data_IF_785770250477
#
_entry.id   IF_785770250477
#
_cell.length_a   1.000
_cell.length_b   1.000
_cell.length_c   1.000
_cell.angle_alpha   90.00
_cell.angle_beta   90.00
_cell.angle_gamma   90.00
#
_symmetry.space_group_name_H-M   'P 1'
#
loop_
_entity.id
_entity.type
_entity.pdbx_description
1 polymer ?
#
# COMPACT_ATOMS: atom_id res chain seq x y z
N UNK A 1 -8.04 -7.94 -9.52
CA UNK A 1 -8.05 -6.83 -8.81
C UNK A 1 -9.02 -7.32 -7.40
N UNK A 2 -8.60 -7.28 -6.11
CA UNK A 2 -9.70 -6.74 -4.97
C UNK A 2 -10.65 -5.37 -4.98
N UNK A 3 -11.52 -5.56 -5.02
CA UNK A 3 -12.26 -3.99 -4.85
C UNK A 3 -12.49 -3.68 -3.05
N UNK A 4 -12.28 -2.77 -2.43
CA UNK A 4 -12.89 -2.18 -1.88
C UNK A 4 -14.35 -2.53 -0.83
N UNK A 5 -15.05 -2.11 -2.26
CA UNK A 5 -16.43 -2.52 -1.64
C UNK A 5 -17.00 -3.34 -1.13
N UNK A 6 -16.56 -4.42 -2.38
CA UNK A 6 -16.90 -5.94 -2.15
C UNK A 6 -16.45 -6.70 -1.06
N UNK A 7 -14.80 -6.05 -0.86
CA UNK A 7 -14.69 -6.76 0.39
C UNK A 7 -15.01 -6.40 1.87
N UNK A 8 -15.92 -5.42 1.52
CA UNK A 8 -16.18 -5.17 2.95
C UNK A 8 -17.81 -5.81 3.16
N UNK A 9 -18.38 -5.99 1.71
CA UNK A 9 -20.02 -6.66 1.72
C UNK A 9 -19.89 -8.43 1.82
N UNK A 10 -18.30 -9.06 1.53
CA UNK A 10 -17.65 -10.02 2.11
C UNK A 10 -17.55 -10.35 3.68
N UNK A 11 -17.33 -9.04 3.70
CA UNK A 11 -16.98 -9.36 5.32
C UNK A 11 -18.13 -8.78 6.19
N UNK A 12 -19.62 -7.76 6.40
CA UNK A 12 -20.50 -7.76 6.24
C UNK A 12 -21.30 -9.20 6.75
N UNK A 13 -21.47 -9.29 5.17
CA UNK A 13 -22.34 -10.97 4.95
C UNK A 13 -21.75 -12.39 5.66
N UNK A 14 -20.11 -12.22 5.89
CA UNK A 14 -19.84 -13.73 7.19
C UNK A 14 -20.16 -12.79 8.40
N UNK A 15 -20.25 -11.60 8.79
CA UNK A 15 -20.43 -11.70 10.27
C UNK A 15 -22.44 -12.32 10.41
N UNK A 16 -22.82 -11.54 9.22
CA UNK A 16 -24.31 -12.04 9.20
C UNK A 16 -24.18 -13.53 9.69
N UNK A 17 -23.63 -14.22 8.48
CA UNK A 17 -23.59 -15.70 8.59
C UNK A 17 -23.05 -16.19 10.16
N UNK A 18 -22.97 -15.55 11.05
CA UNK A 18 -21.97 -15.97 12.21
C UNK A 18 -23.60 -15.21 13.29
N UNK A 19 -24.72 -15.09 12.86
CA UNK A 19 -25.88 -14.88 13.44
C UNK A 19 -25.78 -13.66 14.21
N UNK A 20 -25.78 -12.67 13.42
CA UNK A 20 -25.09 -11.29 14.01
C UNK A 20 -26.61 -10.75 13.05
N UNK A 21 -27.17 -9.68 13.46
CA UNK A 21 -28.20 -8.83 12.62
C UNK A 21 -26.90 -7.55 12.13
N UNK A 22 -26.28 -7.15 11.27
CA UNK A 22 -25.49 -6.08 10.78
C UNK A 22 -26.28 -5.06 10.51
N UNK A 23 -25.79 -4.23 11.06
CA UNK A 23 -26.01 -2.63 10.77
C UNK A 23 -24.97 -1.44 10.46
N UNK A 24 -25.41 -0.57 9.75
CA UNK A 24 -24.32 0.67 9.60
C UNK A 24 -24.42 2.02 9.99
N UNK A 25 -25.33 1.89 11.38
CA UNK A 25 -25.92 3.09 12.07
C UNK A 25 -25.83 2.53 13.62
N UNK A 26 -26.03 4.09 14.16
CA UNK A 26 -26.37 3.31 15.85
C UNK A 26 -27.90 2.83 16.00
N UNK A 27 -27.72 1.08 16.68
CA UNK A 27 -28.72 0.58 16.99
C UNK A 27 -29.68 1.21 17.45
N UNK A 28 -30.58 1.45 16.87
CA UNK A 28 -32.25 2.32 17.86
C UNK A 28 -32.83 0.77 19.19
N UNK A 29 -33.39 1.54 20.06
CA UNK A 29 -33.28 0.49 21.01
C UNK A 29 -34.36 -0.54 20.95
N UNK A 30 -35.50 -0.58 19.51
CA UNK A 30 -35.96 -1.34 18.98
C UNK A 30 -35.20 -2.70 18.40
N UNK A 31 -34.19 -2.63 17.51
CA UNK A 31 -33.28 -3.21 17.08
C UNK A 31 -32.76 -4.32 18.44
N UNK A 32 -32.19 -3.38 19.10
CA UNK A 32 -31.57 -3.91 20.67
C UNK A 32 -32.49 -4.71 21.07
N UNK A 33 -33.99 -4.62 21.05
CA UNK A 33 -34.90 -5.48 21.68
C UNK A 33 -35.01 -6.55 20.94
N UNK A 34 -35.12 -6.87 19.62
CA UNK A 34 -35.68 -7.58 18.55
C UNK A 34 -34.34 -8.87 18.32
N UNK A 35 -33.40 -8.18 18.41
CA UNK A 35 -31.76 -8.99 18.50
C UNK A 35 -30.82 -9.30 19.08
N UNK A 36 -30.72 -10.83 19.66
CA UNK A 36 -30.05 -10.97 20.56
C UNK A 36 -28.27 -10.71 20.23
N UNK A 37 -27.92 -10.32 19.13
CA UNK A 37 -26.74 -10.10 18.30
C UNK A 37 -26.61 -8.95 17.56
N UNK A 38 -25.93 -7.72 17.59
CA UNK A 38 -26.21 -6.50 16.30
C UNK A 38 -24.74 -6.18 16.29
N UNK A 39 -24.30 -6.38 15.75
CA UNK A 39 -22.62 -5.71 14.42
C UNK A 39 -23.15 -4.43 14.03
N UNK A 40 -22.36 -3.78 14.41
CA UNK A 40 -22.42 -2.39 13.57
C UNK A 40 -20.90 -2.26 13.09
N UNK A 41 -21.03 -2.20 11.22
CA UNK A 41 -19.90 -2.33 10.67
C UNK A 41 -20.03 -1.04 9.63
N UNK A 42 -19.38 -0.44 9.75
CA UNK A 42 -19.28 0.89 9.40
C UNK A 42 -18.31 0.62 7.84
N UNK A 43 -18.64 1.11 6.66
CA UNK A 43 -17.42 1.36 5.64
C UNK A 43 -16.85 2.61 5.30
N UNK A 44 -15.94 3.04 5.95
CA UNK A 44 -15.26 3.64 6.04
C UNK A 44 -14.41 4.54 4.50
N UNK A 45 -14.60 3.63 3.65
CA UNK A 45 -14.11 3.76 2.63
C UNK A 45 -12.65 2.42 2.91
N UNK A 46 -12.10 2.95 1.43
CA UNK A 46 -11.09 2.00 0.81
C UNK A 46 -10.10 2.27 -0.88
N UNK A 47 -9.19 1.27 -0.76
CA UNK A 47 -8.50 1.85 -2.38
C UNK A 47 -7.76 0.45 -2.77
N UNK A 48 -8.37 0.81 -3.96
CA UNK A 48 -7.71 -0.76 -4.83
C UNK A 48 -6.00 -0.89 -4.46
N UNK A 49 -5.48 -1.88 -4.63
CA UNK A 49 -4.21 -2.08 -4.68
C UNK A 49 -3.87 -1.51 -6.26
N UNK A 50 -2.32 -0.87 -6.53
CA UNK A 50 -1.49 -0.61 -7.48
C UNK A 50 -0.50 -1.24 -7.68
N UNK A 51 0.03 -1.28 -8.86
CA UNK A 51 1.34 -2.09 -9.16
C UNK A 51 1.33 -2.16 -10.67
N UNK A 52 2.68 -1.60 -10.87
CA UNK A 52 3.36 -1.25 -12.10
C UNK A 52 4.07 -2.61 -12.58
N UNK A 53 3.89 -2.94 -14.04
CA UNK A 53 4.58 -4.15 -14.44
C UNK A 53 5.71 -4.26 -14.32
N UNK A 54 6.59 -5.21 -13.99
CA UNK A 54 7.92 -5.06 -13.83
C UNK A 54 9.31 -5.26 -15.31
N UNK A 55 8.45 -6.19 -16.27
CA UNK A 55 8.65 -6.12 -17.76
C UNK A 55 8.68 -4.44 -18.20
N UNK A 56 8.19 -3.71 -18.19
CA UNK A 56 8.30 -2.68 -18.81
C UNK A 56 9.38 -1.97 -19.10
N UNK A 57 9.73 -1.21 -20.24
CA UNK A 57 11.05 -0.76 -20.17
C UNK A 57 11.91 0.07 -19.47
N UNK A 58 10.77 1.26 -18.91
CA UNK A 58 11.03 1.89 -18.17
C UNK A 58 11.14 1.21 -16.62
N UNK A 59 10.31 0.55 -16.35
CA UNK A 59 10.69 0.14 -15.09
C UNK A 59 12.21 -0.76 -14.76
N UNK A 60 12.59 -1.65 -15.96
CA UNK A 60 13.79 -2.42 -16.33
C UNK A 60 14.99 -1.14 -16.27
N UNK A 61 14.57 0.16 -17.29
CA UNK A 61 15.91 1.20 -16.92
C UNK A 61 16.09 1.67 -15.22
N UNK A 62 14.87 2.14 -14.97
CA UNK A 62 14.84 2.26 -13.28
C UNK A 62 15.79 1.16 -12.88
N UNK A 63 15.38 -0.20 -12.36
CA UNK A 63 16.17 -0.63 -11.90
C UNK A 63 17.73 -1.36 -12.36
N UNK A 64 17.82 -1.10 -13.52
CA UNK A 64 19.68 -1.05 -13.75
C UNK A 64 20.11 0.51 -13.17
N UNK A 65 19.57 1.51 -13.63
CA UNK A 65 20.24 2.47 -13.08
C UNK A 65 20.75 2.13 -11.12
N UNK A 66 19.12 2.13 -10.27
CA UNK A 66 19.26 1.53 -9.31
C UNK A 66 20.47 0.54 -8.97
N UNK A 67 20.26 -0.09 -9.59
CA UNK A 67 21.31 -1.16 -8.90
C UNK A 67 22.62 -0.91 -9.36
N UNK A 68 23.30 0.48 -10.72
CA UNK A 68 24.43 0.75 -10.91
C UNK A 68 24.62 1.52 -9.46
N UNK A 69 23.94 1.82 -9.18
CA UNK A 69 24.41 3.43 -7.86
C UNK A 69 23.96 2.53 -6.50
N UNK A 70 23.35 1.54 -6.28
CA UNK A 70 23.18 0.82 -5.14
C UNK A 70 24.07 -0.37 -4.56
N UNK A 71 24.39 -0.84 -5.64
CA UNK A 71 25.10 -2.05 -5.54
C UNK A 71 24.74 -3.64 -6.04
N UNK A 72 25.19 -4.70 -6.66
CA UNK A 72 24.68 -5.78 -7.46
C UNK A 72 23.56 -6.16 -6.33
N UNK A 73 23.34 -6.40 -4.87
CA UNK A 73 22.68 -7.03 -4.02
C UNK A 73 20.79 -6.06 -3.78
N UNK A 74 20.50 -5.73 -4.69
CA UNK A 74 19.39 -4.80 -5.04
C UNK A 74 17.82 -5.66 -5.54
N UNK A 75 17.54 -5.80 -4.39
CA UNK A 75 16.08 -6.58 -3.97
C UNK A 75 15.38 -6.01 -5.03
N UNK A 76 14.47 -6.29 -6.04
CA UNK A 76 13.25 -6.37 -7.00
C UNK A 76 12.10 -6.56 -6.54
N UNK A 77 11.03 -6.03 -5.88
CA UNK A 77 9.51 -6.23 -5.56
C UNK A 77 8.88 -6.08 -6.45
N UNK A 78 7.59 -6.72 -6.64
CA UNK A 78 6.67 -6.59 -7.21
C UNK A 78 5.63 -5.71 -6.61
N UNK A 79 5.38 -6.16 -5.40
CA UNK A 79 4.87 -5.30 -4.80
C UNK A 79 5.56 -5.05 -3.41
N UNK A 80 4.52 -3.72 -2.16
CA UNK A 80 5.11 -4.24 -0.94
C UNK A 80 3.93 -4.15 -0.34
N UNK A 81 3.77 -4.54 1.08
CA UNK A 81 2.61 -4.60 2.19
C UNK A 81 2.18 -3.36 2.51
N UNK A 82 2.83 -2.81 2.40
CA UNK A 82 1.83 -1.22 2.94
C UNK A 82 0.95 -0.43 1.68
N UNK A 83 0.33 0.10 2.09
CA UNK A 83 -0.40 1.10 1.36
C UNK A 83 -0.33 2.40 1.54
N UNK A 84 -0.42 2.69 0.12
CA UNK A 84 0.07 4.37 -0.09
C UNK A 84 -0.86 4.53 -1.37
N UNK A 85 -2.07 5.69 -1.10
CA UNK A 85 -2.88 5.36 -3.02
C UNK A 85 -2.29 5.47 -4.50
N UNK A 86 -1.42 4.60 -4.45
CA UNK A 86 -0.54 4.79 -6.03
C UNK A 86 -2.03 5.08 -6.96
N UNK A 87 -2.93 4.11 -6.95
CA UNK A 87 -4.05 3.47 -7.84
C UNK A 87 -4.22 5.39 -8.52
N UNK A 88 -3.69 6.35 -7.59
CA UNK A 88 -4.36 7.27 -8.74
C UNK A 88 -3.45 8.15 -9.60
N UNK A 89 -2.37 7.29 -9.84
CA UNK A 89 -1.46 7.46 -11.31
C UNK A 89 -2.04 6.33 -12.05
N UNK A 90 -2.28 5.18 -11.44
CA UNK A 90 -2.83 4.55 -12.79
C UNK A 90 -4.37 5.44 -13.23
N UNK A 91 -5.28 5.44 -12.56
CA UNK A 91 -6.51 6.55 -12.83
C UNK A 91 -5.71 7.60 -14.41
N UNK A 92 -4.44 8.16 -14.05
CA UNK A 92 -4.28 9.17 -14.62
C UNK A 92 -3.29 8.40 -15.60
N UNK A 93 -3.15 7.02 -16.16
CA UNK A 93 -2.15 6.56 -17.20
C UNK A 93 -0.75 6.35 -16.92
N UNK A 94 -0.44 6.85 -16.09
CA UNK A 94 0.69 7.25 -15.43
C UNK A 94 1.42 5.60 -14.68
N UNK A 95 3.11 5.82 -14.82
CA UNK A 95 3.53 4.63 -14.71
C UNK A 95 4.28 5.26 -12.85
N UNK A 96 4.93 4.20 -12.22
CA UNK A 96 5.14 4.52 -10.57
C UNK A 96 6.11 3.25 -10.51
N UNK A 97 6.80 3.52 -9.83
CA UNK A 97 8.30 2.95 -8.73
C UNK A 97 8.21 3.74 -7.90
N UNK A 98 8.73 2.50 -6.90
CA UNK A 98 9.04 2.81 -5.47
C UNK A 98 10.30 2.65 -5.25
N UNK A 99 11.38 3.31 -4.64
CA UNK A 99 12.74 3.36 -4.82
C UNK A 99 12.61 3.82 -2.89
N UNK A 100 13.03 2.79 -2.25
CA UNK A 100 13.12 3.25 -0.72
C UNK A 100 14.48 3.34 -0.25
N UNK A 101 14.47 4.74 0.14
CA UNK A 101 15.70 4.81 1.02
C UNK A 101 16.33 4.50 2.51
N UNK A 102 15.43 3.76 3.22
CA UNK A 102 15.02 3.96 4.63
C UNK A 102 15.90 2.62 5.22
N UNK A 103 16.69 2.64 6.24
CA UNK A 103 17.05 1.40 6.76
C UNK A 103 15.52 0.25 7.14
N UNK A 104 16.24 -1.07 7.27
CA UNK A 104 14.93 -1.91 7.55
C UNK A 104 14.43 -1.98 8.71
N UNK A 105 15.49 -1.68 9.69
CA UNK A 105 14.89 -1.14 10.95
C UNK A 105 14.65 0.17 11.63
N UNK A 106 14.08 1.08 10.17
CA UNK A 106 13.44 2.68 11.02
C UNK A 106 12.37 2.52 12.09
N UNK A 107 11.65 1.77 12.03
CA UNK A 107 10.94 1.27 13.00
C UNK A 107 9.55 2.82 12.24
N UNK A 108 9.11 2.95 11.19
CA UNK A 108 7.65 3.58 10.52
C UNK A 108 6.68 3.35 11.27
N UNK A 109 5.69 4.43 11.90
CA UNK A 109 4.77 3.78 12.46
C UNK A 109 4.89 3.61 13.81
N UNK A 110 6.19 3.04 14.67
CA UNK A 110 5.83 3.27 16.07
C UNK A 110 7.50 3.74 16.47
N UNK A 111 7.56 3.59 18.13
CA UNK A 111 8.64 4.37 18.80
C UNK A 111 10.02 4.36 18.00
N UNK A 112 10.73 5.06 18.42
CA UNK A 112 12.27 5.42 18.17
C UNK A 112 12.46 5.29 16.52
N UNK A 113 11.59 5.78 15.86
CA UNK A 113 11.13 6.08 14.44
C UNK A 113 13.20 6.85 13.67
N UNK A 114 13.54 5.96 12.72
CA UNK A 114 15.17 6.28 12.21
C UNK A 114 15.46 5.86 11.18
N UNK A 115 16.69 6.90 11.00
CA UNK A 115 17.12 6.95 9.64
C UNK A 115 18.35 6.77 9.63
N UNK A 116 18.89 6.35 9.44
CA UNK A 116 20.97 5.84 9.45
C UNK A 116 21.56 6.86 8.57
N UNK A 117 22.67 8.35 9.01
CA UNK A 117 22.61 8.47 8.23
C UNK A 117 23.54 8.45 6.83
N UNK A 118 24.62 7.39 6.89
CA UNK A 118 24.70 6.76 5.45
C UNK A 118 23.41 6.04 4.83
N UNK A 119 22.48 5.79 5.05
CA UNK A 119 20.95 5.44 4.26
C UNK A 119 20.22 6.74 3.28
N UNK A 120 20.55 7.46 4.61
CA UNK A 120 20.40 9.09 3.62
C UNK A 120 21.14 9.83 2.78
N UNK A 121 22.47 9.65 2.94
CA UNK A 121 23.62 9.99 1.91
C UNK A 121 23.62 8.79 0.31
N UNK A 122 23.32 7.59 1.10
CA UNK A 122 23.40 6.94 -0.19
C UNK A 122 21.87 7.36 -1.08
N UNK A 123 20.41 7.19 -0.54
CA UNK A 123 19.71 7.72 -0.66
C UNK A 123 20.02 8.86 -1.92
N UNK A 124 20.27 9.88 -1.43
CA UNK A 124 20.86 10.95 -2.30
C UNK A 124 21.29 10.76 -3.82
N UNK A 125 22.70 9.45 -3.39
CA UNK A 125 23.54 9.51 -4.59
C UNK A 125 22.74 8.43 -5.41
N UNK A 126 21.60 7.75 -5.34
CA UNK A 126 20.65 6.43 -5.87
C UNK A 126 19.52 7.61 -6.43
N UNK A 127 19.48 8.85 -6.05
CA UNK A 127 18.48 9.56 -6.82
C UNK A 127 18.66 10.46 -7.93
N UNK A 128 20.08 10.99 -7.09
CA UNK A 128 21.07 11.65 -8.12
C UNK A 128 20.78 11.10 -9.72
N UNK A 129 21.51 9.67 -9.31
CA UNK A 129 21.43 9.02 -10.53
C UNK A 129 20.47 8.42 -11.40
N UNK A 130 19.15 8.37 -10.55
CA UNK A 130 17.76 8.00 -11.47
C UNK A 130 17.32 9.66 -12.16
N UNK A 131 17.93 11.02 -11.39
CA UNK A 131 17.77 11.95 -12.53
C UNK A 131 18.89 12.83 -13.65
N UNK A 132 19.88 11.68 -13.28
CA UNK A 132 21.22 12.24 -14.02
C UNK A 132 20.93 11.04 -15.35
N UNK A 133 20.92 10.14 -15.08
CA UNK A 133 21.43 8.64 -15.92
C UNK A 133 19.91 7.96 -16.37
N UNK A 134 18.80 8.09 -15.59
CA UNK A 134 17.52 7.56 -16.48
C UNK A 134 17.32 8.34 -17.95
N UNK A 135 17.51 7.19 -18.83
CA UNK A 135 17.20 7.94 -19.99
C UNK A 135 16.50 6.51 -20.99
N UNK A 136 15.04 6.63 -21.40
CA UNK A 136 14.32 5.03 -21.45
C UNK A 136 13.23 5.81 -22.71
#
# INVERSE_FOLDING_TARGET
DEEPRKKYEQIAAFIGRQGFFVVDHEPTMDERRAHERIAKVIYEGGYRASRTPMDLPTCKAVVDVVKAAAGKDTVVMPSTGGSVPMYIFDDLGLQWVGVPIVNYDNHQHSSDENLRLGHFWRGMEIYGAILADLNW
#
